data_IF_097817292200
#
_entry.id   IF_097817292200
#
_cell.length_a   1.000
_cell.length_b   1.000
_cell.length_c   1.000
_cell.angle_alpha   90.00
_cell.angle_beta   90.00
_cell.angle_gamma   90.00
#
_symmetry.space_group_name_H-M   'P 1'
#
loop_
_entity.id
_entity.type
_entity.pdbx_description
1 polymer ?
#
# COMPACT_ATOMS: atom_id res chain seq x y z
N UNK A 1 24.22 18.51 21.05
CA UNK A 1 24.03 17.31 20.15
C UNK A 1 24.88 17.93 18.99
N UNK A 2 25.49 16.66 18.76
CA UNK A 2 26.66 16.90 17.25
C UNK A 2 25.84 16.09 16.56
N UNK A 3 25.10 16.57 15.94
CA UNK A 3 24.21 15.85 14.79
C UNK A 3 24.52 14.94 14.26
N UNK A 4 26.34 15.55 13.46
CA UNK A 4 26.82 14.66 12.36
C UNK A 4 27.09 13.55 13.04
N UNK A 5 27.79 13.59 14.62
CA UNK A 5 28.09 12.19 15.19
C UNK A 5 27.14 11.60 15.24
N UNK A 6 25.63 11.93 15.60
CA UNK A 6 24.58 11.32 15.40
C UNK A 6 23.89 10.77 14.54
N UNK A 7 23.96 11.38 13.03
CA UNK A 7 23.78 10.79 12.32
C UNK A 7 24.98 9.57 11.72
N UNK A 8 25.96 9.43 11.72
CA UNK A 8 26.66 8.33 11.55
C UNK A 8 26.41 7.15 12.36
N UNK A 9 26.73 7.50 13.68
CA UNK A 9 26.49 6.71 14.59
C UNK A 9 24.80 5.51 14.58
N UNK A 10 24.00 6.35 14.46
CA UNK A 10 22.79 5.39 13.95
C UNK A 10 22.47 4.75 12.54
N UNK A 11 23.60 5.73 11.36
CA UNK A 11 24.02 5.33 10.34
C UNK A 11 24.96 3.63 10.16
N UNK A 12 25.69 3.76 10.89
CA UNK A 12 26.45 2.43 11.45
C UNK A 12 25.64 1.91 11.77
N UNK A 13 24.79 1.74 13.11
CA UNK A 13 23.92 0.74 14.04
C UNK A 13 23.25 0.02 12.71
N UNK A 14 22.23 1.06 11.69
CA UNK A 14 21.24 -0.05 10.64
C UNK A 14 22.30 -0.90 9.30
N UNK A 15 23.52 -0.03 9.24
CA UNK A 15 24.62 -0.77 8.48
C UNK A 15 24.91 -2.60 9.05
N UNK A 16 25.02 -2.43 10.56
CA UNK A 16 25.27 -3.32 11.14
C UNK A 16 24.29 -4.51 11.88
N UNK A 17 23.09 -3.82 12.26
CA UNK A 17 21.87 -4.53 12.70
C UNK A 17 20.65 -4.01 12.44
N UNK A 18 20.44 -3.65 11.14
CA UNK A 18 19.04 -3.08 10.93
C UNK A 18 17.61 -4.16 11.53
N UNK A 19 16.80 -3.13 12.87
CA UNK A 19 15.46 -2.74 13.12
C UNK A 19 14.58 -2.28 12.67
N UNK A 20 13.38 -2.46 12.75
CA UNK A 20 12.16 -1.66 12.22
C UNK A 20 12.46 -0.03 13.89
N UNK A 21 13.09 -0.34 14.76
CA UNK A 21 13.00 0.80 16.20
C UNK A 21 14.43 1.48 15.83
N UNK A 22 15.01 1.20 15.11
CA UNK A 22 16.55 1.89 14.76
C UNK A 22 16.06 2.90 13.58
N UNK A 23 15.16 2.47 12.80
CA UNK A 23 14.60 2.93 11.91
C UNK A 23 13.72 4.22 11.96
N UNK A 24 12.67 4.15 12.78
CA UNK A 24 11.45 4.93 13.32
C UNK A 24 12.30 5.66 14.04
N UNK A 25 13.89 5.59 15.24
CA UNK A 25 14.10 6.66 16.09
C UNK A 25 14.92 7.64 14.80
N UNK A 26 15.52 6.94 14.16
CA UNK A 26 16.41 7.30 12.60
C UNK A 26 15.11 8.16 12.22
N UNK A 27 14.35 8.23 11.56
CA UNK A 27 13.40 8.68 10.77
C UNK A 27 12.24 9.96 11.69
N UNK A 28 12.62 10.28 13.34
CA UNK A 28 11.92 10.33 14.09
C UNK A 28 12.83 11.97 14.13
N UNK A 29 13.88 11.24 14.53
CA UNK A 29 14.79 12.46 14.54
C UNK A 29 15.03 13.38 13.51
N UNK A 30 15.08 12.92 12.06
CA UNK A 30 15.61 13.30 10.66
C UNK A 30 14.16 14.84 10.70
N UNK A 31 12.94 13.53 11.20
CA UNK A 31 11.63 14.62 10.89
C UNK A 31 11.76 15.93 11.74
N UNK A 32 12.19 15.81 12.84
CA UNK A 32 12.41 17.00 14.34
C UNK A 32 13.49 18.04 13.49
N UNK A 33 14.10 17.59 12.79
CA UNK A 33 15.10 18.74 12.23
C UNK A 33 14.26 19.11 10.95
N UNK A 34 13.17 18.72 10.81
CA UNK A 34 12.26 19.03 8.98
C UNK A 34 13.00 18.53 7.99
N UNK A 35 14.38 17.38 8.09
CA UNK A 35 14.68 17.27 7.07
C UNK A 35 14.08 16.16 6.17
N UNK A 36 13.25 16.54 5.87
CA UNK A 36 11.91 15.31 4.87
C UNK A 36 12.64 14.68 3.92
N UNK A 37 13.33 14.98 3.03
CA UNK A 37 14.44 14.36 2.14
C UNK A 37 15.40 13.19 2.72
N UNK A 38 16.09 13.38 3.35
CA UNK A 38 16.44 12.59 4.66
C UNK A 38 15.92 10.87 4.90
N UNK A 39 14.46 11.72 5.86
CA UNK A 39 13.47 10.82 5.85
C UNK A 39 13.00 10.15 5.03
N UNK A 40 13.01 10.21 3.80
CA UNK A 40 12.20 9.86 2.48
C UNK A 40 13.27 8.38 2.40
N UNK A 41 14.43 9.42 2.03
CA UNK A 41 16.09 8.15 2.04
C UNK A 41 15.70 6.64 3.41
N UNK A 42 15.84 7.05 4.35
CA UNK A 42 15.53 6.15 5.58
C UNK A 42 13.83 5.10 5.20
N UNK A 43 13.00 5.70 4.75
CA UNK A 43 11.93 4.71 4.31
C UNK A 43 12.46 3.91 2.87
N UNK A 44 12.63 4.50 2.08
CA UNK A 44 13.17 3.55 1.09
C UNK A 44 14.59 2.57 1.69
N UNK A 45 15.23 2.93 2.40
CA UNK A 45 16.39 1.96 2.85
C UNK A 45 15.42 1.19 3.85
N UNK A 46 14.54 1.42 4.53
CA UNK A 46 13.51 0.39 5.27
C UNK A 46 12.95 -0.58 4.42
N UNK A 47 12.79 -0.34 3.35
CA UNK A 47 11.67 -0.99 2.23
C UNK A 47 12.17 -1.74 1.92
N UNK A 48 13.90 -1.45 1.42
CA UNK A 48 14.92 -2.04 0.67
C UNK A 48 15.27 -3.25 1.96
N UNK A 49 15.58 -3.33 3.26
CA UNK A 49 15.73 -4.20 4.06
C UNK A 49 14.59 -4.60 4.49
N UNK A 50 13.40 -4.42 4.57
CA UNK A 50 12.49 -5.56 5.09
C UNK A 50 11.70 -6.11 3.67
N UNK A 51 12.06 -5.79 2.35
CA UNK A 51 11.66 -6.44 1.32
C UNK A 51 11.83 -7.84 1.61
N UNK A 52 12.27 -9.06 2.41
CA UNK A 52 11.88 -10.31 2.62
C UNK A 52 11.55 -10.19 3.86
N UNK A 53 10.83 -9.42 4.41
CA UNK A 53 9.85 -9.57 5.76
C UNK A 53 8.30 -9.24 5.71
N UNK A 54 8.31 -8.75 4.12
CA UNK A 54 7.02 -8.22 3.45
C UNK A 54 6.19 -7.25 4.53
N UNK A 55 6.53 -6.06 5.26
CA UNK A 55 6.24 -5.28 5.99
C UNK A 55 5.49 -4.01 5.82
N UNK A 56 4.12 -4.24 5.09
CA UNK A 56 2.79 -3.32 4.79
C UNK A 56 2.90 -2.15 5.30
N UNK A 57 3.55 -2.31 6.61
CA UNK A 57 2.94 -0.86 7.93
C UNK A 57 3.65 -0.17 7.43
N UNK A 58 5.20 -0.66 6.90
CA UNK A 58 6.38 0.55 6.32
C UNK A 58 5.69 1.64 5.20
N UNK A 59 5.07 1.27 4.25
CA UNK A 59 4.34 1.63 3.46
C UNK A 59 3.70 2.23 3.86
N UNK A 60 2.38 2.09 4.69
CA UNK A 60 1.16 2.61 5.12
C UNK A 60 1.87 4.25 6.09
N UNK A 61 2.98 3.83 6.88
CA UNK A 61 3.97 4.74 7.77
C UNK A 61 4.41 5.68 6.94
N UNK A 62 4.70 5.19 5.54
CA UNK A 62 5.39 6.77 4.59
C UNK A 62 4.38 7.20 4.04
N UNK A 63 3.37 6.79 3.61
CA UNK A 63 2.06 7.63 2.95
C UNK A 63 1.75 8.59 4.01
N UNK A 64 1.91 7.96 4.81
CA UNK A 64 1.27 8.97 6.63
C UNK A 64 2.09 9.40 6.52
N UNK A 65 3.58 9.29 6.61
CA UNK A 65 4.60 10.77 6.53
C UNK A 65 4.41 11.93 5.60
N UNK A 66 4.09 11.45 4.58
CA UNK A 66 4.37 12.62 3.44
C UNK A 66 3.03 13.62 3.36
N UNK A 67 1.97 12.77 3.80
CA UNK A 67 0.83 13.62 4.02
C UNK A 67 1.19 14.91 5.34
N UNK A 68 1.97 14.71 6.50
CA UNK A 68 2.02 15.05 7.82
C UNK A 68 3.32 16.24 7.36
N UNK A 69 3.92 15.95 6.06
CA UNK A 69 4.92 16.99 5.62
C UNK A 69 4.46 18.70 5.57
N UNK A 70 4.59 19.61 6.01
CA UNK A 70 3.99 20.76 6.40
C UNK A 70 4.85 21.52 5.15
N UNK A 71 3.66 22.47 4.23
CA UNK A 71 4.20 23.07 2.84
C UNK A 71 3.74 24.44 3.30
N UNK A 72 4.87 25.58 3.07
CA UNK A 72 4.89 26.76 3.51
C UNK A 72 5.51 26.70 5.00
N UNK A 73 5.88 28.31 5.30
CA UNK A 73 6.04 29.19 6.25
C UNK A 73 5.51 29.98 6.96
N UNK A 74 4.22 29.39 6.66
CA UNK A 74 2.56 30.03 7.73
C UNK A 74 3.22 29.68 8.81
N UNK A 75 2.76 30.41 9.38
CA UNK A 75 2.37 30.66 11.16
C UNK A 75 1.56 30.10 11.69
N UNK A 76 1.69 28.94 12.44
CA UNK A 76 0.48 28.28 13.39
C UNK A 76 -0.27 28.68 13.72
N UNK A 77 -1.40 29.32 13.46
CA UNK A 77 -2.63 29.44 14.01
C UNK A 77 -3.31 28.28 14.66
N UNK A 78 -3.04 27.79 16.02
CA UNK A 78 -2.96 26.72 16.29
C UNK A 78 -4.62 26.13 16.72
N UNK A 79 -5.47 27.09 16.16
CA UNK A 79 -7.04 26.95 16.07
C UNK A 79 -7.63 26.09 14.76
N UNK A 80 -7.12 26.08 13.54
CA UNK A 80 -7.72 25.39 12.24
C UNK A 80 -6.84 24.22 11.79
N UNK A 81 -7.38 23.15 12.03
CA UNK A 81 -7.13 21.85 10.85
C UNK A 81 -6.79 22.49 9.59
N UNK A 82 -5.65 22.97 9.19
CA UNK A 82 -5.89 23.10 8.02
C UNK A 82 -5.93 21.98 7.13
N UNK A 83 -6.58 22.07 5.92
CA UNK A 83 -6.78 21.09 4.56
C UNK A 83 -5.90 20.69 4.00
N UNK A 84 -5.51 19.30 4.11
CA UNK A 84 -3.94 18.99 4.05
C UNK A 84 -3.82 19.06 2.52
N UNK A 85 -2.61 19.92 1.63
CA UNK A 85 -2.20 20.13 0.22
C UNK A 85 -2.75 18.72 -0.52
N UNK A 86 -3.27 19.83 -1.78
CA UNK A 86 -3.33 18.62 -2.73
C UNK A 86 -2.18 17.67 -3.05
N UNK A 87 -0.98 18.28 -3.22
CA UNK A 87 0.29 17.64 -3.24
C UNK A 87 0.75 16.70 -1.97
N UNK A 88 0.76 17.19 -0.78
CA UNK A 88 0.61 15.98 -0.17
C UNK A 88 0.01 14.44 -0.27
N UNK A 89 -1.27 14.84 -0.25
CA UNK A 89 -2.33 13.85 -0.78
C UNK A 89 -1.34 12.56 -2.27
N UNK A 90 -1.08 14.09 -3.10
CA UNK A 90 -0.55 12.92 -4.29
C UNK A 90 1.03 12.43 -3.92
N UNK A 91 1.57 12.63 -3.14
CA UNK A 91 3.04 12.09 -2.74
C UNK A 91 2.27 10.89 -2.04
N UNK A 92 1.36 10.91 -1.29
CA UNK A 92 0.77 9.84 -0.44
C UNK A 92 0.38 8.29 -1.07
N UNK A 93 -0.48 9.12 -2.05
CA UNK A 93 -1.34 8.49 -3.36
C UNK A 93 -0.39 7.61 -4.02
N UNK A 94 0.78 8.37 -4.29
CA UNK A 94 2.13 7.73 -5.38
C UNK A 94 2.75 6.34 -4.14
N UNK A 95 3.01 6.28 -3.15
CA UNK A 95 3.29 5.17 -2.07
C UNK A 95 2.25 4.47 -2.19
N UNK A 96 1.42 4.22 -1.79
CA UNK A 96 0.47 3.73 -2.03
C UNK A 96 -0.22 2.42 -3.21
N UNK A 97 0.00 3.39 -4.46
CA UNK A 97 -0.25 2.58 -5.98
C UNK A 97 1.36 1.74 -5.98
N UNK A 98 3.14 2.59 -5.63
CA UNK A 98 3.54 1.45 -5.77
C UNK A 98 3.83 0.33 -4.76
N UNK A 99 2.80 0.50 -3.93
CA UNK A 99 2.62 -0.45 -2.37
C UNK A 99 2.26 -2.20 -2.77
N UNK A 100 0.74 -1.29 -3.90
CA UNK A 100 0.04 -2.05 -4.34
C UNK A 100 0.56 -2.78 -5.72
N UNK A 101 0.96 -2.34 -6.41
CA UNK A 101 2.22 -3.39 -7.17
C UNK A 101 2.89 -3.93 -6.94
N UNK A 102 3.64 -3.70 -5.63
CA UNK A 102 4.36 -4.16 -5.16
C UNK A 102 3.98 -5.78 -4.78
N UNK A 103 3.01 -5.11 -4.10
CA UNK A 103 2.12 -6.28 -3.28
C UNK A 103 1.47 -7.71 -3.98
N UNK A 104 0.89 -6.71 -5.09
CA UNK A 104 0.63 -8.02 -6.75
C UNK A 104 1.58 -8.70 -7.16
N UNK A 105 2.27 -8.23 -7.55
CA UNK A 105 3.83 -8.84 -8.32
C UNK A 105 4.32 -9.68 -7.32
N UNK A 106 4.45 -9.98 -6.50
CA UNK A 106 4.51 -10.58 -5.03
C UNK A 106 3.48 -11.38 -4.25
N UNK A 107 2.53 -11.06 -5.08
CA UNK A 107 1.43 -12.24 -4.79
C UNK A 107 0.76 -11.85 -2.84
N UNK A 108 1.55 -11.19 -2.59
CA UNK A 108 1.24 -10.78 -1.03
C UNK A 108 -0.17 -10.24 -0.48
N UNK A 109 -0.97 -11.34 -0.65
CA UNK A 109 -2.54 -10.80 -0.61
C UNK A 109 -2.96 -10.76 0.70
N UNK A 110 -2.59 -10.91 1.81
CA UNK A 110 -2.77 -10.53 2.98
C UNK A 110 -2.20 -9.06 3.69
N UNK A 111 -1.03 -9.18 3.02
CA UNK A 111 -0.34 -7.49 2.95
C UNK A 111 -1.44 -6.32 2.24
N UNK A 112 -1.56 -7.06 1.04
CA UNK A 112 -2.54 -5.98 -0.13
C UNK A 112 -4.12 -5.54 0.91
N UNK A 113 -4.48 -6.84 1.32
CA UNK A 113 -5.82 -6.44 2.07
C UNK A 113 -5.73 -5.66 3.13
N UNK A 114 -4.64 -4.98 4.02
CA UNK A 114 -4.21 -4.19 4.47
C UNK A 114 -3.62 -2.67 4.53
N UNK A 115 -2.88 -3.02 3.31
CA UNK A 115 -2.34 -1.84 2.42
C UNK A 115 -3.82 -1.11 1.67
N UNK A 116 -4.94 -1.82 1.25
CA UNK A 116 -6.25 -1.33 0.74
C UNK A 116 -7.21 -0.94 1.56
N UNK A 117 -7.27 -1.50 2.97
CA UNK A 117 -7.72 -0.68 4.06
C UNK A 117 -7.48 0.35 4.34
N UNK A 118 -6.17 0.44 4.56
CA UNK A 118 -5.33 1.33 4.56
C UNK A 118 -5.56 2.83 3.75
N UNK A 119 -5.51 2.86 2.69
CA UNK A 119 -5.82 3.43 1.62
C UNK A 119 -7.27 3.99 1.32
N UNK A 120 -7.96 3.51 1.67
CA UNK A 120 -9.27 3.68 1.77
C UNK A 120 -9.33 4.29 3.04
N UNK A 121 -8.82 4.32 4.40
CA UNK A 121 -9.18 5.33 4.96
C UNK A 121 -8.66 6.68 4.78
N UNK A 122 -7.37 6.46 4.34
CA UNK A 122 -7.09 7.81 3.29
C UNK A 122 -7.83 8.33 2.91
N UNK A 123 -7.96 7.77 1.68
CA UNK A 123 -9.57 8.53 0.85
C UNK A 123 -10.63 9.29 1.50
N UNK A 124 -11.03 8.21 2.62
CA UNK A 124 -12.43 8.73 3.14
C UNK A 124 -12.18 9.95 4.01
N UNK A 125 -10.75 10.24 4.32
CA UNK A 125 -10.40 11.47 5.47
C UNK A 125 -9.85 12.75 4.22
N UNK A 126 -9.20 12.25 3.13
CA UNK A 126 -8.86 13.37 2.01
C UNK A 126 -8.74 13.33 1.20
N UNK A 127 -9.90 12.11 0.38
CA UNK A 127 -9.80 12.28 -0.72
C UNK A 127 -11.56 12.70 -1.61
N UNK A 128 -11.73 12.47 -2.30
CA UNK A 128 -13.32 12.49 -3.24
C UNK A 128 -14.14 11.43 -3.23
N UNK A 129 -15.27 12.01 -3.25
CA UNK A 129 -16.33 10.48 -3.17
C UNK A 129 -15.53 9.60 -5.05
N UNK A 130 -15.18 10.40 -5.44
CA UNK A 130 -14.75 9.76 -6.73
C UNK A 130 -13.47 8.93 -6.57
N UNK A 131 -12.49 9.43 -6.06
CA UNK A 131 -11.27 8.73 -5.39
C UNK A 131 -11.49 7.28 -4.33
N UNK A 132 -12.39 7.70 -3.25
CA UNK A 132 -13.18 6.27 -2.64
C UNK A 132 -13.89 5.12 -3.19
N UNK A 133 -14.53 6.00 -4.44
CA UNK A 133 -15.10 4.57 -5.17
C UNK A 133 -14.35 3.98 -5.70
N UNK A 134 -13.13 4.84 -5.90
CA UNK A 134 -12.40 3.70 -7.24
C UNK A 134 -11.28 2.50 -6.25
N UNK A 135 -11.30 3.31 -5.54
CA UNK A 135 -10.61 2.05 -3.75
C UNK A 135 -11.21 0.86 -3.77
N UNK A 136 -12.57 1.39 -3.52
CA UNK A 136 -13.56 0.69 -3.15
C UNK A 136 -13.74 -0.70 -4.52
N UNK A 137 -13.68 -0.19 -5.42
CA UNK A 137 -14.04 -1.29 -6.68
C UNK A 137 -12.61 -2.19 -6.46
N UNK A 138 -11.43 -1.67 -6.13
CA UNK A 138 -10.07 -2.85 -6.01
C UNK A 138 -10.31 -3.57 -4.64
N UNK A 139 -11.78 -3.36 -3.66
CA UNK A 139 -11.24 -3.91 -2.41
C UNK A 139 -11.44 -5.62 -2.78
N UNK A 140 -10.47 -6.59 -1.90
CA UNK A 140 -11.06 -7.86 -1.97
C UNK A 140 -12.00 -8.47 -1.59
N UNK A 141 -12.49 -9.75 -1.90
CA UNK A 141 -13.00 -10.67 -1.18
C UNK A 141 -12.91 -11.46 -0.77
N UNK A 142 -13.17 -12.24 0.59
CA UNK A 142 -12.64 -13.11 1.57
C UNK A 142 -13.26 -14.34 0.82
N UNK A 143 -12.72 -15.30 0.66
CA UNK A 143 -13.18 -16.98 0.00
C UNK A 143 -12.51 -17.95 0.90
N UNK A 144 -13.31 -18.71 1.12
CA UNK A 144 -12.91 -20.45 1.76
C UNK A 144 -12.51 -21.45 0.67
N UNK A 145 -11.72 -21.60 0.27
CA UNK A 145 -10.65 -22.45 -0.50
C UNK A 145 -10.12 -23.85 -0.05
N UNK A 146 -10.08 -24.98 -0.68
CA UNK A 146 -10.33 -26.40 -0.37
C UNK A 146 -8.92 -26.79 -1.00
N UNK A 147 -7.45 -27.44 -0.58
CA UNK A 147 -6.11 -27.89 -1.38
C UNK A 147 -6.48 -28.99 -0.77
N UNK A 148 -5.88 -29.73 -1.46
CA UNK A 148 -5.49 -31.18 -1.45
C UNK A 148 -4.13 -31.38 -0.50
N UNK A 149 -4.30 -32.16 0.81
CA UNK A 149 -2.84 -32.53 1.48
C UNK A 149 -2.53 -33.76 0.53
N UNK A 150 -1.63 -34.42 0.92
CA UNK A 150 -0.98 -36.23 1.01
C UNK A 150 -2.18 -36.82 1.48
N UNK A 151 -2.31 -38.06 1.14
CA UNK A 151 -3.62 -39.34 1.80
C UNK A 151 -4.70 -38.57 1.62
N UNK A 152 -5.11 -37.94 0.36
CA UNK A 152 -7.13 -38.16 0.05
C UNK A 152 -7.42 -37.03 1.40
N UNK A 153 -6.38 -35.99 2.32
CA UNK A 153 -6.70 -35.33 2.83
C UNK A 153 -6.87 -34.11 2.36
N UNK A 154 -7.85 -33.58 2.65
CA UNK A 154 -7.80 -31.91 2.62
C UNK A 154 -8.18 -30.82 4.25
N UNK A 155 -7.33 -29.91 3.97
CA UNK A 155 -7.23 -28.50 4.34
C UNK A 155 -8.37 -27.64 3.46
N UNK A 156 -8.87 -26.81 4.31
CA UNK A 156 -9.70 -25.87 4.28
C UNK A 156 -9.07 -24.39 4.56
N UNK A 157 -8.84 -23.00 3.40
CA UNK A 157 -7.97 -22.12 4.17
C UNK A 157 -8.84 -20.83 3.58
N UNK A 158 -8.20 -20.00 4.19
CA UNK A 158 -8.65 -18.50 3.74
C UNK A 158 -7.72 -17.96 2.47
N UNK A 159 -8.39 -17.65 1.33
CA UNK A 159 -8.27 -16.59 0.39
C UNK A 159 -8.74 -15.64 -0.07
N UNK A 160 -7.76 -14.29 -0.73
CA UNK A 160 -8.38 -13.30 -0.96
C UNK A 160 -8.63 -13.31 -2.58
N UNK A 161 -9.71 -12.75 -3.01
CA UNK A 161 -9.97 -12.52 -4.75
C UNK A 161 -10.16 -10.96 -4.92
N UNK A 162 -9.05 -10.54 -5.65
CA UNK A 162 -9.26 -8.95 -6.06
C UNK A 162 -9.64 -9.06 -7.33
N UNK A 163 -11.23 -7.96 -6.91
CA UNK A 163 -11.62 -7.86 -8.17
C UNK A 163 -11.17 -7.24 -9.74
N UNK A 164 -10.45 -6.32 -9.34
CA UNK A 164 -9.57 -5.71 -10.48
C UNK A 164 -8.85 -6.48 -11.02
N UNK A 165 -8.02 -7.81 -10.43
CA UNK A 165 -7.15 -8.30 -10.81
C UNK A 165 -7.63 -9.47 -11.83
N UNK A 166 -8.81 -9.88 -11.54
CA UNK A 166 -9.70 -11.70 -12.00
C UNK A 166 -10.19 -11.19 -13.39
N UNK A 167 -9.28 -11.66 -14.07
CA UNK A 167 -9.26 -12.10 -15.87
C UNK A 167 -10.03 -13.01 -16.02
N UNK A 168 -10.47 -14.00 -15.07
CA UNK A 168 -11.45 -15.14 -15.01
C UNK A 168 -12.89 -14.03 -15.00
N UNK A 169 -13.28 -13.43 -14.89
CA UNK A 169 -14.29 -12.27 -14.98
C UNK A 169 -14.37 -12.24 -16.21
N UNK A 170 -13.35 -11.68 -16.87
CA UNK A 170 -13.15 -11.50 -18.31
C UNK A 170 -13.25 -12.15 -19.18
N UNK A 171 -12.66 -13.66 -19.10
CA UNK A 171 -12.48 -14.25 -19.85
C UNK A 171 -13.85 -15.21 -20.18
N UNK A 172 -14.51 -15.52 -18.79
CA UNK A 172 -16.30 -16.13 -18.34
C UNK A 172 -17.09 -15.61 -19.26
N UNK A 173 -17.03 -13.75 -19.33
CA UNK A 173 -17.74 -13.13 -20.16
C UNK A 173 -17.52 -13.06 -21.60
N UNK A 174 -16.23 -13.00 -22.13
CA UNK A 174 -16.01 -13.62 -23.21
C UNK A 174 -16.55 -14.59 -24.03
N UNK A 175 -16.02 -15.77 -23.19
CA UNK A 175 -16.65 -17.36 -23.39
C UNK A 175 -18.51 -16.93 -23.62
N UNK A 176 -19.31 -16.25 -22.64
CA UNK A 176 -20.50 -16.42 -22.70
C UNK A 176 -20.74 -15.79 -23.99
N UNK A 177 -20.46 -14.50 -24.30
CA UNK A 177 -20.08 -13.85 -25.59
C UNK A 177 -20.32 -14.93 -26.79
N UNK A 178 -19.53 -15.50 -27.07
CA UNK A 178 -19.31 -16.23 -28.08
C UNK A 178 -20.27 -17.36 -28.22
N UNK A 179 -20.84 -17.57 -27.14
CA UNK A 179 -21.78 -19.06 -27.17
C UNK A 179 -23.20 -18.47 -27.28
N UNK A 180 -23.67 -17.13 -26.93
CA UNK A 180 -24.90 -16.25 -27.39
C UNK A 180 -24.73 -16.02 -29.39
N UNK A 181 -23.52 -15.30 -29.30
CA UNK A 181 -23.32 -15.56 -30.69
C UNK A 181 -23.21 -16.76 -32.35
N UNK A 182 -22.61 -17.76 -31.51
CA UNK A 182 -22.83 -19.19 -31.66
C UNK A 182 -24.63 -19.69 -32.48
N UNK A 183 -25.36 -19.25 -31.38
CA UNK A 183 -26.47 -19.52 -30.94
C UNK A 183 -27.08 -18.90 -31.72
N UNK A 184 -27.32 -17.42 -32.02
CA UNK A 184 -27.62 -16.73 -33.03
C UNK A 184 -27.74 -17.02 -34.45
N UNK A 185 -26.42 -17.33 -34.48
CA UNK A 185 -26.20 -17.55 -36.07
C UNK A 185 -26.74 -18.92 -36.56
N UNK A 186 -26.62 -20.09 -35.42
CA UNK A 186 -27.67 -21.32 -35.73
C UNK A 186 -29.42 -20.98 -35.73
N UNK A 187 -29.59 -19.99 -35.42
CA UNK A 187 -30.93 -19.14 -35.63
C UNK A 187 -31.40 -19.00 -36.89
N UNK A 188 -30.60 -18.61 -37.82
CA UNK A 188 -30.41 -17.90 -39.33
C UNK A 188 -30.66 -18.80 -40.09
N UNK A 189 -30.47 -19.95 -40.05
CA UNK A 189 -30.78 -20.98 -41.49
C UNK A 189 -32.27 -21.90 -41.56
#
# INVERSE_FOLDING_TARGET
>A
MDLQAARKTLGQALGICPKDKLFRGYIDLERQLFEFNRCRTLYEKQIEWNAANNHVKVWINYAKFEINIPEGEEEEDEEEERPVSEEAKRRARKIFERANKVMKDKELKEERVDLLNAWKAFEQAHGSAEDLAAIEKQMPRRVKKRRKLDDDRYEEYMDYVFPADDASAANLSRLLQRAHAWKQQQGQS
#
